data_IF_540103771264
#
_entry.id   IF_540103771264
#
_cell.length_a   1.000
_cell.length_b   1.000
_cell.length_c   1.000
_cell.angle_alpha   90.00
_cell.angle_beta   90.00
_cell.angle_gamma   90.00
#
_symmetry.space_group_name_H-M   'P 1'
#
loop_
_entity.id
_entity.type
_entity.pdbx_description
1 polymer ?
#
# COMPACT_ATOMS: atom_id res chain seq x y z
N UNK A 1 1.49 -18.69 21.90
CA UNK A 1 2.54 -19.51 21.14
C UNK A 1 3.84 -18.50 21.93
N UNK A 2 5.34 -19.28 21.96
CA UNK A 2 5.95 -18.57 22.64
C UNK A 2 6.85 -17.22 21.81
N UNK A 3 7.25 -16.29 22.29
CA UNK A 3 7.66 -15.47 21.85
C UNK A 3 9.26 -15.57 21.10
N UNK A 4 9.35 -14.91 20.32
CA UNK A 4 10.86 -14.58 19.89
C UNK A 4 11.45 -16.09 18.65
N UNK A 5 10.04 -16.67 18.13
CA UNK A 5 9.99 -17.78 17.05
C UNK A 5 10.38 -16.77 15.77
N UNK A 6 11.11 -17.06 14.55
CA UNK A 6 11.19 -16.13 13.56
C UNK A 6 10.18 -16.41 12.75
N UNK A 7 9.41 -17.59 12.69
CA UNK A 7 8.12 -17.83 11.90
C UNK A 7 7.11 -17.75 12.78
N UNK A 8 6.69 -16.94 13.96
CA UNK A 8 5.71 -17.06 14.77
C UNK A 8 4.67 -16.54 14.08
N UNK A 9 4.31 -15.42 12.68
CA UNK A 9 3.76 -14.58 11.99
C UNK A 9 2.98 -15.70 11.32
N UNK A 10 4.36 -16.41 10.43
CA UNK A 10 3.71 -17.02 9.32
C UNK A 10 2.66 -17.89 9.75
N UNK A 11 3.69 -19.05 11.01
CA UNK A 11 2.45 -20.18 11.74
C UNK A 11 0.95 -19.48 11.81
N UNK A 12 1.12 -18.34 12.71
CA UNK A 12 -0.28 -17.92 13.23
C UNK A 12 -1.51 -17.59 11.66
N UNK A 13 -0.09 -17.14 11.06
CA UNK A 13 -1.43 -16.43 9.51
C UNK A 13 -1.62 -18.20 9.15
N UNK A 14 -1.29 -19.12 8.95
CA UNK A 14 -1.40 -20.35 8.60
C UNK A 14 -2.52 -20.82 9.55
N UNK A 15 -2.43 -20.89 10.80
CA UNK A 15 -4.11 -21.49 11.74
C UNK A 15 -4.94 -20.65 11.48
N UNK A 16 -5.08 -19.25 11.53
CA UNK A 16 -6.09 -18.23 11.10
C UNK A 16 -6.65 -18.36 9.85
N UNK A 17 -5.89 -19.23 8.60
CA UNK A 17 -6.37 -19.39 7.46
C UNK A 17 -7.21 -20.90 7.25
N UNK A 18 -6.67 -21.79 8.14
CA UNK A 18 -7.44 -22.81 8.49
C UNK A 18 -8.34 -22.78 8.97
N UNK A 19 -8.76 -22.07 10.03
CA UNK A 19 -9.83 -21.51 10.99
C UNK A 19 -11.24 -21.33 10.04
N UNK A 20 -10.45 -19.90 9.73
CA UNK A 20 -11.28 -19.23 8.72
C UNK A 20 -11.79 -19.84 7.16
N UNK A 21 -11.33 -20.74 6.90
CA UNK A 21 -11.21 -21.16 5.68
C UNK A 21 -12.44 -21.10 4.95
N UNK A 22 -14.12 -21.52 5.41
CA UNK A 22 -15.25 -21.09 4.50
C UNK A 22 -15.74 -20.11 4.88
N UNK A 23 -14.88 -18.72 5.53
CA UNK A 23 -15.56 -17.78 5.52
C UNK A 23 -14.11 -16.25 4.50
N UNK A 24 -12.78 -16.81 4.59
CA UNK A 24 -11.96 -16.11 4.14
C UNK A 24 -12.66 -15.30 2.61
N UNK A 25 -12.18 -14.69 2.31
CA UNK A 25 -12.43 -13.99 1.00
C UNK A 25 -13.87 -13.11 0.58
N UNK A 26 -14.87 -13.64 1.64
CA UNK A 26 -16.38 -13.45 1.53
C UNK A 26 -16.80 -13.01 2.40
N UNK A 27 -16.55 -12.79 3.69
CA UNK A 27 -17.29 -12.07 4.78
C UNK A 27 -15.78 -11.37 5.88
N UNK A 28 -14.84 -12.51 6.04
CA UNK A 28 -13.17 -12.46 6.92
C UNK A 28 -12.50 -12.54 6.28
N UNK A 29 -11.77 -11.36 6.52
CA UNK A 29 -10.18 -10.99 6.04
C UNK A 29 -9.24 -10.92 7.05
N UNK A 30 -8.20 -12.00 7.31
CA UNK A 30 -7.32 -11.76 8.24
C UNK A 30 -5.95 -11.75 7.63
N UNK A 31 -5.35 -11.27 8.40
CA UNK A 31 -3.73 -10.97 8.29
C UNK A 31 -3.38 -10.71 9.56
N UNK A 32 -2.35 -11.79 10.15
CA UNK A 32 -1.55 -12.27 11.20
C UNK A 32 -2.29 -12.09 12.39
N UNK A 33 -2.23 -10.39 13.13
CA UNK A 33 -3.00 -10.26 14.25
C UNK A 33 -4.65 -9.46 13.91
N UNK A 34 -4.59 -9.07 12.54
CA UNK A 34 -5.52 -7.95 12.11
C UNK A 34 -6.92 -9.25 11.74
N UNK A 35 -8.00 -8.79 12.01
CA UNK A 35 -8.78 -9.23 11.61
C UNK A 35 -9.72 -8.19 11.16
N UNK A 36 -10.82 -8.34 9.88
CA UNK A 36 -11.82 -7.49 9.46
C UNK A 36 -12.69 -8.39 8.81
N UNK A 37 -14.16 -8.16 9.47
CA UNK A 37 -15.25 -9.12 9.19
C UNK A 37 -16.14 -7.86 8.71
N UNK A 38 -16.68 -7.91 7.34
CA UNK A 38 -17.32 -6.73 6.18
C UNK A 38 -18.69 -7.56 5.94
N UNK A 39 -19.55 -7.13 5.84
CA UNK A 39 -20.89 -7.80 5.13
C UNK A 39 -21.43 -7.05 3.85
N UNK A 40 -22.10 -7.47 3.53
CA UNK A 40 -23.02 -6.72 2.38
C UNK A 40 -24.02 -5.38 2.70
N UNK A 41 -24.77 -6.12 3.32
CA UNK A 41 -25.94 -5.60 3.75
C UNK A 41 -25.69 -5.43 5.76
N UNK A 42 -26.06 -4.27 6.47
CA UNK A 42 -26.09 -3.99 7.20
C UNK A 42 -26.75 -4.90 8.33
N UNK A 43 -28.33 -5.50 8.01
CA UNK A 43 -28.95 -6.55 8.41
C UNK A 43 -27.99 -7.96 8.65
N UNK A 44 -26.98 -8.23 7.73
CA UNK A 44 -26.49 -9.56 7.85
C UNK A 44 -25.17 -9.49 8.82
N UNK A 45 -24.71 -8.34 9.06
CA UNK A 45 -23.73 -7.96 10.05
C UNK A 45 -23.46 -8.88 11.14
N UNK A 46 -25.01 -8.79 11.77
CA UNK A 46 -24.56 -9.41 13.02
C UNK A 46 -24.57 -10.99 13.38
N UNK A 47 -25.62 -11.47 11.87
CA UNK A 47 -25.10 -13.00 11.91
C UNK A 47 -23.36 -13.39 11.58
N UNK A 48 -23.07 -12.34 10.76
CA UNK A 48 -21.16 -12.56 10.50
C UNK A 48 -20.31 -12.79 11.17
N UNK A 49 -20.47 -11.62 12.58
CA UNK A 49 -20.11 -11.70 13.41
C UNK A 49 -20.59 -12.72 14.61
N UNK A 50 -21.72 -12.91 14.52
CA UNK A 50 -22.09 -14.53 15.63
C UNK A 50 -20.88 -15.84 14.83
N UNK A 51 -21.20 -15.80 13.80
CA UNK A 51 -20.07 -16.59 12.95
C UNK A 51 -19.17 -16.69 13.30
N UNK A 52 -18.41 -15.81 13.48
CA UNK A 52 -16.96 -15.12 13.44
C UNK A 52 -16.75 -15.60 15.00
N UNK A 53 -17.83 -15.13 15.93
CA UNK A 53 -17.35 -15.85 17.30
C UNK A 53 -17.63 -17.25 17.73
N UNK A 54 -18.58 -17.84 17.23
CA UNK A 54 -18.72 -19.28 17.58
C UNK A 54 -17.00 -19.81 16.77
N UNK A 55 -16.94 -19.95 15.86
CA UNK A 55 -15.60 -20.15 15.14
C UNK A 55 -14.17 -19.39 16.48
N UNK A 56 -14.41 -18.54 17.06
CA UNK A 56 -13.45 -18.08 17.84
C UNK A 56 -13.83 -18.78 18.97
N UNK A 57 -14.67 -19.20 19.80
CA UNK A 57 -14.85 -19.81 20.84
C UNK A 57 -14.53 -21.13 20.75
N UNK A 58 -15.02 -21.85 19.71
CA UNK A 58 -14.41 -23.16 19.04
C UNK A 58 -13.09 -23.38 19.10
N UNK A 59 -12.40 -22.67 19.11
CA UNK A 59 -10.46 -22.48 18.85
C UNK A 59 -10.01 -22.07 20.10
N UNK A 60 -10.90 -21.47 21.03
CA UNK A 60 -10.65 -21.19 22.64
C UNK A 60 -9.48 -19.86 22.41
N UNK A 61 -9.73 -19.14 21.33
CA UNK A 61 -9.29 -17.66 21.24
C UNK A 61 -10.27 -16.70 21.73
N UNK A 62 -9.54 -15.56 22.29
CA UNK A 62 -9.85 -14.35 22.70
C UNK A 62 -8.94 -13.04 21.82
N UNK A 63 -9.88 -12.35 21.64
CA UNK A 63 -10.10 -10.92 21.33
C UNK A 63 -9.71 -9.88 22.53
N UNK A 64 -8.93 -9.51 21.88
CA UNK A 64 -8.27 -7.81 22.40
C UNK A 64 -9.43 -6.70 22.53
N UNK A 65 -10.38 -6.77 23.53
CA UNK A 65 -11.59 -5.61 23.43
C UNK A 65 -11.36 -4.44 23.15
N UNK A 66 -10.12 -4.23 23.90
CA UNK A 66 -9.59 -2.55 23.67
C UNK A 66 -9.08 -2.15 22.17
N UNK A 67 -8.51 -3.10 21.92
CA UNK A 67 -8.38 -2.60 20.57
C UNK A 67 -9.80 -3.68 18.90
N UNK A 68 -10.57 -3.82 19.52
CA UNK A 68 -11.78 -3.97 18.60
C UNK A 68 -12.57 -2.76 18.46
N UNK A 69 -13.04 -2.66 17.26
CA UNK A 69 -13.93 -1.34 16.67
C UNK A 69 -15.60 -2.26 15.99
N UNK A 70 -16.44 -2.36 16.52
CA UNK A 70 -17.64 -2.79 15.68
C UNK A 70 -18.48 -1.73 15.34
N UNK A 71 -19.26 -1.80 14.13
CA UNK A 71 -20.48 -1.05 13.64
C UNK A 71 -19.79 0.32 13.02
N UNK A 72 -18.28 -0.04 12.53
CA UNK A 72 -17.81 1.57 12.19
C UNK A 72 -17.79 0.94 10.16
N UNK A 73 -17.76 2.03 9.63
CA UNK A 73 -18.43 2.24 8.11
C UNK A 73 -17.12 2.76 7.35
N UNK A 74 -15.59 2.17 8.46
CA UNK A 74 -14.32 2.40 7.64
C UNK A 74 -13.53 1.72 9.01
N UNK A 75 -12.38 0.92 8.34
CA UNK A 75 -11.60 0.11 9.47
C UNK A 75 -9.62 0.15 8.92
N UNK A 76 -9.21 0.49 10.19
CA UNK A 76 -7.69 0.35 9.96
C UNK A 76 -7.55 -1.06 9.65
N UNK A 77 -6.97 -1.41 8.17
CA UNK A 77 -6.26 -2.81 8.18
C UNK A 77 -4.89 -2.78 7.74
N UNK A 78 -3.68 -3.53 7.97
CA UNK A 78 -2.51 -3.42 7.09
C UNK A 78 -1.94 -1.79 7.20
N UNK A 79 -2.25 -1.21 7.99
CA UNK A 79 -2.01 0.24 8.25
C UNK A 79 -2.19 1.78 7.56
N UNK A 80 -3.66 1.09 6.14
CA UNK A 80 -4.45 1.47 5.79
C UNK A 80 -5.82 2.05 6.45
N UNK A 81 -6.47 3.08 5.56
CA UNK A 81 -8.16 3.04 6.40
C UNK A 81 -8.99 2.43 5.13
N UNK A 82 -9.99 1.27 5.40
CA UNK A 82 -10.42 0.58 4.09
C UNK A 82 -11.87 1.12 4.75
N UNK A 83 -12.23 2.19 3.29
CA UNK A 83 -14.16 2.72 3.38
C UNK A 83 -14.49 1.87 2.56
N UNK A 84 -15.77 2.65 2.36
CA UNK A 84 -16.77 2.17 0.91
C UNK A 84 -16.17 2.78 -0.30
N UNK A 85 -15.46 3.77 -0.37
CA UNK A 85 -14.91 4.03 -1.45
C UNK A 85 -13.89 3.89 -2.05
N UNK A 86 -12.93 3.19 -1.04
CA UNK A 86 -11.78 2.32 -1.30
C UNK A 86 -10.77 2.22 0.12
N UNK A 87 -9.38 2.51 -0.43
CA UNK A 87 -8.40 2.69 0.40
C UNK A 87 -7.61 3.76 0.43
N UNK A 88 -7.73 4.54 1.69
CA UNK A 88 -7.32 5.69 2.09
C UNK A 88 -6.11 5.79 3.01
N UNK A 89 -4.95 6.86 2.54
CA UNK A 89 -3.63 7.02 3.28
C UNK A 89 -4.49 6.85 4.95
N UNK A 90 -3.37 6.34 5.84
CA UNK A 90 -3.86 6.69 7.23
C UNK A 90 -3.31 8.38 7.35
N UNK A 91 -4.24 8.86 8.51
CA UNK A 91 -3.92 10.30 8.59
C UNK A 91 -2.75 10.52 9.07
N UNK A 92 -2.67 9.80 10.07
CA UNK A 92 -1.53 9.66 11.24
C UNK A 92 -0.42 9.50 10.67
N UNK A 93 0.15 8.91 9.64
CA UNK A 93 1.10 8.51 8.90
C UNK A 93 1.35 9.85 7.92
N UNK A 94 0.91 10.51 7.45
CA UNK A 94 1.09 12.27 6.57
C UNK A 94 1.31 12.92 7.89
N UNK A 95 0.43 12.81 8.91
CA UNK A 95 0.66 13.95 10.10
C UNK A 95 2.53 14.13 10.68
N UNK A 96 2.72 12.46 10.48
CA UNK A 96 3.89 11.96 11.09
C UNK A 96 4.91 12.73 10.11
N UNK A 97 4.69 12.41 8.98
CA UNK A 97 5.61 12.92 7.78
C UNK A 97 5.74 14.93 8.11
N UNK A 98 4.63 15.19 7.60
CA UNK A 98 4.16 16.37 7.86
C UNK A 98 4.91 17.51 9.23
N UNK A 99 4.91 16.62 10.26
CA UNK A 99 5.27 16.64 11.23
C UNK A 99 7.16 17.01 11.37
N UNK A 100 7.64 16.58 10.57
CA UNK A 100 8.72 16.40 10.74
C UNK A 100 9.56 17.28 9.83
N UNK A 101 10.96 17.87 10.45
CA UNK A 101 11.63 19.24 9.60
C UNK A 101 12.25 18.83 8.39
N UNK A 102 13.23 18.97 7.61
CA UNK A 102 14.40 18.35 6.90
C UNK A 102 15.45 17.85 7.24
N UNK A 103 15.69 16.62 6.68
CA UNK A 103 16.96 15.64 7.63
C UNK A 103 17.91 16.33 7.66
N UNK A 104 18.89 16.27 9.07
CA UNK A 104 19.59 16.91 9.47
C UNK A 104 21.29 15.66 9.51
N UNK A 105 20.51 14.52 9.53
CA UNK A 105 21.28 12.94 9.33
C UNK A 105 21.11 11.95 8.46
N UNK A 106 21.93 11.27 8.46
CA UNK A 106 21.27 9.74 7.38
C UNK A 106 20.09 9.45 8.27
N UNK A 107 20.58 9.00 9.98
CA UNK A 107 19.11 8.27 10.55
C UNK A 107 17.61 8.82 10.04
N UNK A 108 17.67 10.08 10.13
CA UNK A 108 16.34 10.86 9.79
C UNK A 108 16.00 10.99 8.49
N UNK A 109 17.17 10.71 7.45
CA UNK A 109 16.94 10.47 6.16
C UNK A 109 16.20 8.88 5.90
N UNK A 110 16.55 7.61 6.68
CA UNK A 110 16.33 6.58 6.41
C UNK A 110 15.00 6.25 7.21
N UNK A 111 14.88 7.50 8.41
CA UNK A 111 13.29 7.33 8.86
C UNK A 111 12.32 7.63 7.97
N UNK A 112 12.59 9.35 6.84
CA UNK A 112 11.84 9.87 6.20
C UNK A 112 11.49 8.72 4.91
N UNK A 113 12.32 7.99 4.13
CA UNK A 113 12.24 6.83 3.23
C UNK A 113 11.38 5.83 3.76
N UNK A 114 11.76 5.30 4.91
CA UNK A 114 10.74 4.40 5.46
C UNK A 114 9.59 4.19 5.85
N UNK A 115 9.35 5.75 5.80
CA UNK A 115 7.94 6.47 6.07
C UNK A 115 7.02 5.96 4.74
N UNK A 116 8.07 7.27 3.52
CA UNK A 116 7.51 7.21 2.59
C UNK A 116 7.28 5.69 1.63
N UNK A 117 8.37 4.76 1.96
CA UNK A 117 7.87 3.76 1.39
C UNK A 117 6.71 3.11 2.20
N UNK A 118 5.98 3.22 3.05
CA UNK A 118 5.12 2.49 3.51
C UNK A 118 3.17 3.23 2.92
N UNK A 119 4.04 4.21 2.17
CA UNK A 119 2.71 4.97 1.28
C UNK A 119 3.24 5.01 -0.16
N UNK A 120 3.88 4.29 -0.55
CA UNK A 120 4.09 4.13 -2.02
C UNK A 120 3.57 4.15 -2.98
N UNK A 121 2.27 3.29 -2.49
CA UNK A 121 0.76 3.00 -3.53
C UNK A 121 0.13 3.89 -3.50
N UNK A 122 0.20 5.57 -3.00
CA UNK A 122 -0.34 6.63 -3.02
C UNK A 122 0.20 7.33 -3.53
N UNK A 123 1.60 7.05 -3.42
CA UNK A 123 2.73 8.22 -4.12
C UNK A 123 2.92 8.16 -5.32
N UNK A 124 2.50 8.48 -6.92
CA UNK A 124 2.78 8.47 -7.80
C UNK A 124 4.30 9.31 -8.55
N UNK A 125 5.21 8.61 -9.14
CA UNK A 125 6.77 8.45 -9.28
C UNK A 125 7.56 8.75 -7.84
N UNK A 126 7.23 7.72 -6.93
CA UNK A 126 7.53 8.12 -5.45
C UNK A 126 9.23 8.04 -5.60
N UNK A 127 9.57 6.66 -6.41
CA UNK A 127 11.28 6.99 -6.95
C UNK A 127 11.89 8.34 -7.21
N UNK A 128 11.01 8.97 -8.36
CA UNK A 128 11.59 10.02 -8.24
C UNK A 128 11.33 11.50 -7.53
N UNK A 129 10.64 11.10 -7.08
CA UNK A 129 10.49 12.47 -5.57
C UNK A 129 11.36 12.11 -4.25
N UNK A 130 11.82 10.80 -4.04
CA UNK A 130 12.39 10.56 -3.26
C UNK A 130 13.71 10.39 -3.68
N UNK A 131 14.53 10.15 -4.59
CA UNK A 131 15.67 10.44 -5.68
C UNK A 131 16.81 11.02 -4.67
N UNK A 132 16.88 12.72 -4.48
CA UNK A 132 16.91 13.37 -4.12
C UNK A 132 18.18 12.73 -2.26
N UNK A 133 16.76 12.12 -1.83
CA UNK A 133 17.22 11.41 -0.34
C UNK A 133 17.93 10.60 -0.44
N UNK A 134 17.94 9.53 -1.72
CA UNK A 134 18.92 8.35 -1.72
C UNK A 134 20.05 9.54 -1.90
N UNK A 135 20.14 10.35 -2.67
CA UNK A 135 21.63 10.72 -3.08
C UNK A 135 22.55 11.09 -2.06
N UNK A 136 21.63 11.28 -0.87
CA UNK A 136 22.09 12.08 0.32
C UNK A 136 22.91 10.72 1.34
N UNK A 137 22.26 9.61 1.17
CA UNK A 137 22.75 8.86 1.41
C UNK A 137 24.09 7.78 1.41
N UNK A 138 24.53 8.25 -0.12
CA UNK A 138 25.42 8.00 -0.75
C UNK A 138 27.00 8.61 -0.67
N UNK A 139 26.71 9.32 -0.34
CA UNK A 139 27.71 10.72 0.22
C UNK A 139 28.17 10.09 1.26
N UNK A 140 29.46 9.74 1.34
CA UNK A 140 30.35 9.36 2.17
C UNK A 140 31.02 10.09 2.83
N UNK A 141 31.11 11.37 3.12
CA UNK A 141 31.99 12.35 3.05
C UNK A 141 30.98 13.71 3.38
N UNK A 142 30.69 13.75 4.49
CA UNK A 142 30.01 14.95 5.13
C UNK A 142 27.86 15.12 4.48
N UNK A 143 27.45 14.28 6.01
CA UNK A 143 25.95 14.72 5.61
C UNK A 143 25.09 16.79 5.80
N UNK A 144 25.24 16.89 4.57
CA UNK A 144 24.35 18.05 4.15
C UNK A 144 23.27 18.09 3.32
N UNK A 145 22.54 18.24 4.42
CA UNK A 145 21.11 18.50 3.31
C UNK A 145 20.80 19.66 2.46
N UNK A 146 21.14 19.47 0.87
CA UNK A 146 21.20 20.57 -0.03
C UNK A 146 19.84 21.20 -0.62
N UNK A 147 19.90 22.07 -0.90
CA UNK A 147 18.96 22.64 -1.38
C UNK A 147 17.30 22.05 -2.14
N UNK A 148 18.19 21.34 -2.91
CA UNK A 148 17.45 20.02 -3.69
C UNK A 148 16.70 19.25 -3.06
N UNK A 149 17.83 18.84 -1.64
CA UNK A 149 16.56 17.75 -0.99
C UNK A 149 15.12 18.70 -0.13
N UNK A 150 15.74 19.77 0.17
CA UNK A 150 14.85 20.44 1.13
C UNK A 150 13.72 20.79 0.56
N UNK A 151 14.27 21.17 -0.66
CA UNK A 151 13.15 21.17 -2.06
C UNK A 151 11.87 19.99 -1.99
N UNK A 152 12.51 18.92 -2.39
CA UNK A 152 12.29 17.53 -2.58
C UNK A 152 11.00 17.23 -1.19
N UNK A 153 11.66 17.52 -0.63
CA UNK A 153 11.02 17.55 0.87
C UNK A 153 9.49 18.20 0.89
N UNK A 154 9.83 19.38 0.71
CA UNK A 154 8.40 19.87 0.84
C UNK A 154 7.35 19.83 -0.24
N UNK A 155 8.55 19.61 -1.55
CA UNK A 155 7.50 18.77 -2.67
C UNK A 155 6.35 17.95 -2.20
N UNK A 156 7.36 16.91 -1.63
CA UNK A 156 6.31 15.85 -0.69
C UNK A 156 5.64 16.13 -0.04
N UNK A 157 6.12 16.67 0.97
CA UNK A 157 4.87 17.04 2.21
C UNK A 157 3.36 17.96 1.49
N UNK A 158 3.61 18.60 0.37
CA UNK A 158 2.50 18.98 -0.37
C UNK A 158 2.01 18.45 -1.28
N UNK A 159 1.95 17.14 -1.50
CA UNK A 159 1.58 16.18 -2.42
C UNK A 159 0.94 15.08 -1.62
N UNK A 160 0.90 15.08 -0.24
CA UNK A 160 0.89 14.36 0.35
C UNK A 160 -0.32 15.26 1.78
N UNK A 161 -0.40 16.39 1.35
CA UNK A 161 -1.45 17.56 2.43
C UNK A 161 -3.06 16.63 1.88
N UNK A 162 -3.38 16.80 0.48
CA UNK A 162 -4.40 16.30 0.08
C UNK A 162 -4.26 14.68 0.32
N UNK A 163 -5.12 14.20 1.28
CA UNK A 163 -4.85 12.84 1.35
C UNK A 163 -5.54 12.02 -0.02
N UNK A 164 -4.28 11.34 -0.89
CA UNK A 164 -4.92 10.23 -1.89
C UNK A 164 -5.86 8.98 -1.53
N UNK A 165 -6.85 9.18 -2.36
CA UNK A 165 -7.97 8.00 -2.27
C UNK A 165 -7.76 7.26 -3.08
N UNK A 166 -7.35 6.15 -2.59
CA UNK A 166 -7.14 4.57 -3.82
C UNK A 166 -8.68 3.69 -4.15
N UNK A 167 -9.34 3.81 -5.55
CA UNK A 167 -10.40 2.86 -5.91
C UNK A 167 -10.61 1.84 -6.18
N UNK A 168 -11.43 1.10 -5.40
CA UNK A 168 -11.69 -0.13 -5.41
C UNK A 168 -12.33 -0.67 -6.74
N UNK A 169 -11.38 -1.44 -7.90
CA UNK A 169 -12.27 -1.59 -8.95
C UNK A 169 -13.02 -2.82 -8.56
N UNK A 170 -14.66 -2.53 -9.25
CA UNK A 170 -15.40 -4.10 -9.17
C UNK A 170 -15.15 -5.28 -9.74
N UNK A 171 -15.47 -6.38 -9.91
CA UNK A 171 -15.47 -7.50 -10.51
C UNK A 171 -15.55 -7.15 -11.94
N UNK A 172 -14.94 -7.54 -12.78
CA UNK A 172 -15.01 -7.59 -14.40
C UNK A 172 -14.88 -6.50 -15.24
N UNK A 173 -14.16 -5.51 -14.07
CA UNK A 173 -14.28 -3.96 -14.80
C UNK A 173 -12.99 -3.73 -15.28
N UNK A 174 -12.49 -3.18 -16.68
CA UNK A 174 -11.50 -2.97 -17.32
C UNK A 174 -10.44 -1.76 -16.76
N UNK A 175 -9.59 -2.11 -16.35
CA UNK A 175 -8.57 -1.48 -15.91
C UNK A 175 -7.24 -0.67 -16.82
N UNK A 176 -6.72 0.50 -16.51
CA UNK A 176 -6.41 1.16 -17.41
C UNK A 176 -5.04 1.19 -16.69
N UNK A 177 -3.78 0.82 -17.43
CA UNK A 177 -2.35 1.31 -16.92
C UNK A 177 -1.77 2.59 -18.02
N UNK A 178 -0.99 3.54 -17.19
CA UNK A 178 -0.12 4.71 -17.23
C UNK A 178 0.94 4.56 -17.40
N UNK A 179 1.93 4.05 -17.87
CA UNK A 179 3.85 4.10 -18.07
C UNK A 179 4.58 5.68 -18.09
N UNK A 180 4.44 5.92 -16.54
CA UNK A 180 5.86 7.24 -16.84
C UNK A 180 6.99 6.52 -16.85
N UNK A 181 8.34 7.05 -17.93
CA UNK A 181 9.71 6.50 -17.87
C UNK A 181 10.68 7.49 -17.67
N UNK A 182 11.30 7.48 -16.58
CA UNK A 182 12.28 8.55 -16.39
C UNK A 182 13.93 7.95 -16.20
N UNK A 183 14.90 8.42 -16.56
CA UNK A 183 16.04 8.51 -16.65
C UNK A 183 16.34 7.41 -15.77
N UNK A 184 16.14 6.97 -14.66
CA UNK A 184 16.53 6.19 -13.53
C UNK A 184 15.12 5.64 -12.93
N UNK A 185 14.27 5.54 -12.90
CA UNK A 185 12.90 5.33 -12.48
C UNK A 185 12.00 5.06 -13.46
N UNK A 186 11.03 4.17 -13.36
CA UNK A 186 10.00 3.71 -13.74
C UNK A 186 9.01 3.67 -12.93
N UNK A 187 7.73 4.02 -13.42
CA UNK A 187 6.27 4.58 -12.62
C UNK A 187 5.17 3.92 -13.65
N UNK A 188 3.99 2.97 -13.02
CA UNK A 188 3.32 3.19 -13.56
C UNK A 188 1.88 3.47 -11.96
N UNK A 189 0.71 3.89 -13.01
CA UNK A 189 -0.76 4.04 -11.94
C UNK A 189 -1.70 3.01 -13.01
N UNK A 190 -2.08 2.24 -12.07
CA UNK A 190 -3.18 1.63 -12.57
C UNK A 190 -4.48 2.57 -12.00
N UNK A 191 -5.64 2.64 -13.25
CA UNK A 191 -6.57 3.23 -12.92
C UNK A 191 -8.07 2.47 -13.18
N UNK A 192 -9.05 2.81 -12.62
CA UNK A 192 -10.12 2.72 -13.47
C UNK A 192 -11.11 3.94 -13.91
N UNK A 193 -12.11 3.42 -14.77
CA UNK A 193 -13.20 4.92 -15.44
C UNK A 193 -14.57 4.49 -14.60
N UNK A 194 -15.07 5.53 -13.86
CA UNK A 194 -16.01 5.32 -13.31
C UNK A 194 -16.89 6.81 -13.78
N UNK A 195 -17.90 6.64 -14.75
CA UNK A 195 -18.46 7.81 -15.19
C UNK A 195 -17.82 8.76 -16.42
N UNK A 196 -16.65 8.16 -17.09
CA UNK A 196 -15.83 9.01 -17.64
C UNK A 196 -14.56 9.71 -16.80
N UNK A 197 -14.52 9.49 -15.15
CA UNK A 197 -13.60 9.94 -14.37
C UNK A 197 -12.75 8.88 -14.21
N UNK A 198 -11.34 9.32 -14.21
CA UNK A 198 -10.05 8.50 -13.98
C UNK A 198 -9.79 7.99 -12.31
N UNK A 199 -9.93 7.22 -11.85
CA UNK A 199 -9.52 7.28 -10.21
C UNK A 199 -8.76 6.14 -10.62
N UNK A 200 -7.35 6.65 -9.59
CA UNK A 200 -6.52 5.74 -9.37
C UNK A 200 -6.64 4.22 -8.76
N UNK A 201 -6.25 3.06 -9.03
CA UNK A 201 -6.50 1.98 -7.61
C UNK A 201 -5.08 1.64 -7.00
N UNK A 202 -3.84 2.24 -8.12
CA UNK A 202 -3.09 1.61 -7.07
C UNK A 202 -1.52 2.60 -8.06
N UNK A 203 -0.50 3.28 -7.72
CA UNK A 203 0.82 3.17 -7.98
C UNK A 203 1.87 1.81 -7.62
N UNK A 204 2.79 1.90 -9.04
CA UNK A 204 3.51 0.81 -8.85
C UNK A 204 5.17 1.37 -9.30
N UNK A 205 6.32 2.03 -8.25
CA UNK A 205 7.11 2.65 -8.79
C UNK A 205 8.30 1.84 -8.50
N UNK A 206 9.30 1.55 -9.30
CA UNK A 206 10.65 0.57 -9.26
C UNK A 206 12.19 2.14 -9.81
N UNK A 207 12.91 2.06 -8.92
CA UNK A 207 14.35 2.42 -9.32
C UNK A 207 15.02 1.33 -10.62
N UNK A 208 15.46 2.07 -10.75
CA UNK A 208 16.00 1.34 -12.30
C UNK A 208 17.71 1.04 -11.41
N UNK A 209 17.92 -0.20 -12.02
CA UNK A 209 19.37 -0.43 -11.36
C UNK A 209 20.18 -0.18 -12.77
N UNK A 210 22.13 0.09 -12.69
CA UNK A 210 22.90 0.44 -13.60
C UNK A 210 22.65 -0.06 -14.71
N UNK A 211 22.46 -1.27 -14.74
CA UNK A 211 22.39 -1.86 -15.62
C UNK A 211 20.77 -1.54 -17.19
N UNK A 212 19.99 -0.87 -15.80
CA UNK A 212 18.61 -1.15 -16.48
C UNK A 212 18.44 0.36 -16.80
N UNK A 213 19.15 1.21 -16.52
CA UNK A 213 18.94 2.76 -16.83
C UNK A 213 20.01 3.43 -18.22
N UNK A 214 20.58 2.00 -19.08
CA UNK A 214 20.93 2.01 -20.43
C UNK A 214 19.90 1.88 -21.49
N UNK A 215 18.80 0.81 -20.81
CA UNK A 215 17.71 0.65 -22.00
C UNK A 215 17.10 1.99 -22.46
N UNK A 216 16.82 0.89 -23.31
CA UNK A 216 15.57 2.04 -24.46
C UNK A 216 14.61 2.51 -24.16
N UNK A 217 13.97 3.05 -24.46
CA UNK A 217 12.45 3.42 -23.73
C UNK A 217 11.61 2.58 -23.94
N UNK A 218 11.33 1.69 -25.10
CA UNK A 218 10.81 0.83 -25.49
C UNK A 218 11.01 -0.58 -24.28
N UNK A 219 12.02 -0.43 -23.92
CA UNK A 219 12.69 -1.71 -22.71
C UNK A 219 12.17 -1.21 -21.45
N UNK A 220 12.33 0.00 -21.23
CA UNK A 220 11.93 0.64 -19.99
C UNK A 220 10.37 0.48 -19.94
N UNK A 221 9.62 0.34 -20.97
CA UNK A 221 8.19 0.22 -20.96
C UNK A 221 7.79 -1.06 -20.97
N UNK A 222 8.64 -2.13 -21.38
CA UNK A 222 8.30 -3.80 -21.54
C UNK A 222 8.72 -4.18 -19.81
N UNK A 223 9.48 -3.82 -19.20
CA UNK A 223 10.06 -3.74 -17.78
C UNK A 223 8.96 -3.18 -16.76
N UNK A 224 8.61 -1.94 -17.26
CA UNK A 224 7.40 -1.43 -16.79
C UNK A 224 6.64 -2.54 -16.01
N UNK A 225 5.78 -3.02 -17.50
CA UNK A 225 4.56 -3.89 -17.44
C UNK A 225 5.05 -5.35 -16.59
N UNK A 226 6.20 -5.85 -17.09
CA UNK A 226 6.39 -7.21 -16.06
C UNK A 226 6.67 -6.59 -14.62
N UNK A 227 7.25 -5.57 -14.13
CA UNK A 227 7.51 -5.46 -12.90
C UNK A 227 5.72 -5.06 -12.30
N UNK A 228 5.16 -4.68 -13.04
CA UNK A 228 3.44 -3.92 -12.53
C UNK A 228 3.00 -5.88 -12.32
N UNK A 229 2.99 -6.75 -13.23
CA UNK A 229 2.13 -8.18 -13.14
C UNK A 229 2.91 -8.89 -12.08
N UNK A 230 4.26 -8.73 -11.71
CA UNK A 230 5.00 -8.88 -10.41
C UNK A 230 3.92 -8.70 -9.56
N UNK A 231 4.32 -7.10 -9.20
CA UNK A 231 3.50 -6.32 -7.50
C UNK A 231 2.23 -6.69 -7.70
N UNK A 232 1.01 -6.46 -9.11
CA UNK A 232 0.18 -6.59 -9.00
C UNK A 232 -1.14 -7.95 -9.53
N UNK A 233 -0.18 -9.35 -9.08
CA UNK A 233 -0.94 -10.12 -9.74
C UNK A 233 -2.23 -10.42 -9.36
N UNK A 234 -3.09 -10.21 -8.67
CA UNK A 234 -4.54 -10.44 -8.22
C UNK A 234 -4.99 -9.29 -9.34
N UNK A 235 -4.58 -8.24 -9.87
CA UNK A 235 -5.73 -7.34 -10.54
C UNK A 235 -5.45 -7.95 -11.91
N UNK A 236 -4.08 -8.52 -12.26
CA UNK A 236 -4.03 -8.90 -14.15
C UNK A 236 -4.40 -10.27 -14.00
N UNK A 237 -4.74 -11.16 -13.12
CA UNK A 237 -5.77 -12.29 -13.01
C UNK A 237 -7.05 -12.15 -12.63
N UNK A 238 -7.55 -10.83 -12.58
CA UNK A 238 -8.76 -10.81 -12.02
C UNK A 238 -9.72 -10.02 -13.08
N UNK A 239 -8.91 -9.21 -13.77
CA UNK A 239 -9.11 -7.79 -14.79
C UNK A 239 -8.72 -7.97 -16.05
N UNK A 240 -9.30 -7.46 -16.78
CA UNK A 240 -8.69 -7.14 -18.40
C UNK A 240 -7.80 -5.92 -18.15
N UNK A 241 -6.80 -5.51 -18.54
CA UNK A 241 -5.82 -4.34 -18.41
C UNK A 241 -5.52 -4.37 -19.42
N UNK A 242 -5.44 -2.98 -20.13
CA UNK A 242 -5.37 -1.82 -20.88
C UNK A 242 -4.12 -1.69 -20.77
N UNK A 243 -3.20 -1.25 -21.59
CA UNK A 243 -1.79 -0.66 -21.29
C UNK A 243 -1.98 0.63 -22.10
N UNK A 244 -1.92 1.78 -21.83
CA UNK A 244 -1.71 3.14 -22.72
C UNK A 244 -0.07 3.31 -22.60
N UNK A 245 0.42 3.80 -23.56
CA UNK A 245 1.77 4.18 -23.44
C UNK A 245 1.64 5.90 -24.64
#
# INVERSE_FOLDING_TARGET
MSFGLKNVGSTYQRMMTRMFKSRLSKNIEVYINDMVVKSKAVSEHVGDLEDMFEILRKHELRLNTSKCSFGMGSSKFLGYIVTHRGIEVNLDQVKAINSLQPPQNPKEVWKLIGMTAALNRFISRSTDRCRPFFQLLNKWKGFECTKECASAFQRLKEYLSPPPIMSRPEMDEVLFVYIAMALYAISLVLIQVDNGVQMPVCYVNKSLHETEVRYLLLEKAVLAVVHATYKLPHYFQSHIVVILT
#
